data_IF_986389843486
#
_entry.id   IF_986389843486
#
_cell.length_a   1.000
_cell.length_b   1.000
_cell.length_c   1.000
_cell.angle_alpha   90.00
_cell.angle_beta   90.00
_cell.angle_gamma   90.00
#
_symmetry.space_group_name_H-M   'P 1'
#
loop_
_entity.id
_entity.type
_entity.pdbx_description
1 polymer ?
#
# COMPACT_ATOMS: atom_id res chain seq x y z
N UNK A 1 39.24 30.35 -3.07
CA UNK A 1 38.82 29.13 -2.37
C UNK A 1 37.91 28.71 -4.05
N UNK A 2 38.09 27.26 -4.56
CA UNK A 2 37.72 26.82 -5.43
C UNK A 2 36.27 26.34 -5.45
N UNK A 3 35.30 26.29 -5.65
CA UNK A 3 33.85 26.15 -6.03
C UNK A 3 33.58 24.34 -6.00
N UNK A 4 34.48 24.17 -6.57
CA UNK A 4 34.67 22.29 -6.89
C UNK A 4 35.02 21.72 -5.23
N UNK A 5 35.74 22.74 -4.43
CA UNK A 5 36.22 22.16 -3.20
C UNK A 5 34.87 22.02 -2.41
N UNK A 6 34.36 22.84 -2.57
CA UNK A 6 32.80 23.26 -1.83
C UNK A 6 31.78 22.40 -1.90
N UNK A 7 31.42 21.85 -3.04
CA UNK A 7 30.68 21.04 -4.14
C UNK A 7 31.09 19.92 -3.57
N UNK A 8 32.15 19.08 -3.53
CA UNK A 8 32.36 17.86 -2.97
C UNK A 8 32.74 17.25 -2.13
N UNK A 9 32.66 18.42 -0.89
CA UNK A 9 32.79 18.35 0.84
C UNK A 9 30.74 18.28 0.89
N UNK A 10 30.07 18.74 0.17
CA UNK A 10 28.62 19.00 0.44
C UNK A 10 27.98 17.78 0.44
N UNK A 11 28.56 17.23 -0.98
CA UNK A 11 28.37 15.69 -1.62
C UNK A 11 28.11 14.23 -0.48
N UNK A 12 29.81 14.71 -0.02
CA UNK A 12 30.50 13.89 0.66
C UNK A 12 29.51 13.94 2.23
N UNK A 13 29.33 15.20 2.66
CA UNK A 13 28.32 15.52 4.05
C UNK A 13 27.23 15.29 3.60
N UNK A 14 26.29 15.57 2.77
CA UNK A 14 25.10 14.87 2.21
C UNK A 14 25.09 13.04 2.39
N UNK A 15 25.96 12.43 1.51
CA UNK A 15 25.97 11.30 1.08
C UNK A 15 26.12 10.48 2.82
N UNK A 16 26.75 10.71 3.37
CA UNK A 16 27.23 10.10 5.09
C UNK A 16 26.22 10.61 5.73
N UNK A 17 25.53 11.35 5.65
CA UNK A 17 24.16 12.13 6.45
C UNK A 17 22.73 11.31 6.01
N UNK A 18 22.65 11.30 4.53
CA UNK A 18 21.62 9.89 4.05
C UNK A 18 22.13 8.59 4.86
N UNK A 19 22.58 8.04 4.38
CA UNK A 19 23.13 6.60 5.34
C UNK A 19 23.22 6.61 6.42
N UNK A 20 23.44 7.34 7.34
CA UNK A 20 23.15 7.42 8.89
C UNK A 20 21.92 7.50 9.61
N UNK A 21 21.26 8.07 8.54
CA UNK A 21 19.66 8.34 8.54
C UNK A 21 18.68 6.78 8.08
N UNK A 22 19.33 6.43 6.83
CA UNK A 22 18.59 5.21 6.40
C UNK A 22 18.89 3.52 7.58
N UNK A 23 20.52 4.16 8.18
CA UNK A 23 21.18 2.89 9.09
C UNK A 23 20.14 2.96 10.20
N UNK A 24 19.58 4.19 11.06
CA UNK A 24 18.86 4.13 11.52
C UNK A 24 17.03 3.30 11.66
N UNK A 25 16.74 3.98 10.50
CA UNK A 25 15.59 2.97 10.10
C UNK A 25 15.53 1.71 9.96
N UNK A 26 16.64 1.66 9.60
CA UNK A 26 16.73 0.10 9.68
C UNK A 26 16.89 -0.67 10.90
N UNK A 27 17.14 -0.24 11.63
CA UNK A 27 17.70 -0.36 13.18
C UNK A 27 16.09 -0.47 13.95
N UNK A 28 15.18 0.66 13.54
CA UNK A 28 14.09 0.36 13.79
C UNK A 28 12.78 -0.35 13.28
N UNK A 29 12.82 -0.31 11.91
CA UNK A 29 12.54 -1.89 11.10
C UNK A 29 12.63 -2.96 11.88
N UNK A 30 13.82 -3.55 12.06
CA UNK A 30 14.19 -4.90 12.25
C UNK A 30 14.06 -4.75 14.37
N UNK A 31 13.84 -3.74 14.79
CA UNK A 31 13.32 -4.08 15.91
C UNK A 31 11.43 -4.10 16.36
N UNK A 32 10.78 -3.23 15.24
CA UNK A 32 9.61 -3.79 15.07
C UNK A 32 9.03 -4.65 14.69
N UNK A 33 10.12 -5.43 14.25
CA UNK A 33 9.75 -6.74 12.90
C UNK A 33 9.61 -7.73 13.86
N UNK A 34 11.04 -7.76 14.60
CA UNK A 34 11.35 -8.78 16.20
C UNK A 34 10.45 -8.39 17.09
N UNK A 35 9.82 -7.76 17.60
CA UNK A 35 8.71 -7.42 18.68
C UNK A 35 7.20 -7.97 18.18
N UNK A 36 6.77 -7.39 16.79
CA UNK A 36 5.83 -8.29 16.46
C UNK A 36 5.97 -9.72 16.11
N UNK A 37 7.44 -10.45 15.58
CA UNK A 37 7.06 -11.80 15.20
C UNK A 37 7.10 -12.29 16.94
N UNK A 38 7.60 -12.09 18.23
CA UNK A 38 7.47 -12.34 19.59
C UNK A 38 6.16 -12.25 20.19
N UNK A 39 5.60 -11.27 19.70
CA UNK A 39 3.86 -11.26 20.07
C UNK A 39 3.15 -12.53 19.04
N UNK A 40 3.25 -12.05 17.77
CA UNK A 40 2.48 -13.67 16.91
C UNK A 40 2.95 -14.88 17.72
N UNK A 41 4.35 -15.19 17.97
CA UNK A 41 4.83 -16.75 18.56
C UNK A 41 4.17 -16.56 19.76
N UNK A 42 4.30 -15.91 20.29
CA UNK A 42 3.03 -15.95 21.31
C UNK A 42 1.54 -15.66 21.81
N UNK A 43 1.21 -15.89 20.69
CA UNK A 43 -0.36 -15.73 20.13
C UNK A 43 -0.69 -14.41 20.34
N UNK A 44 -0.14 -13.03 20.63
CA UNK A 44 -0.78 -12.05 21.32
C UNK A 44 -1.43 -11.67 20.09
N UNK A 45 -2.30 -10.77 20.51
CA UNK A 45 -3.28 -9.69 19.64
C UNK A 45 -2.08 -9.03 19.54
N UNK A 46 -1.97 -8.68 17.80
CA UNK A 46 -1.06 -7.08 17.52
C UNK A 46 -1.81 -6.33 17.22
N UNK A 47 -1.86 -5.33 17.55
CA UNK A 47 -2.85 -3.47 17.13
C UNK A 47 -2.22 -3.48 15.86
N UNK A 48 -3.04 -2.68 15.11
CA UNK A 48 -2.79 -2.12 13.75
C UNK A 48 -1.74 -1.03 13.99
N UNK A 49 -1.77 -0.05 15.12
CA UNK A 49 -0.89 0.87 15.27
C UNK A 49 0.95 0.03 15.35
N UNK A 50 1.50 -1.20 15.85
CA UNK A 50 2.36 -2.07 15.39
C UNK A 50 2.82 -2.22 14.34
N UNK A 51 1.93 -2.54 13.12
CA UNK A 51 1.69 -2.95 11.97
C UNK A 51 2.48 -1.95 10.86
N UNK A 52 1.19 -0.31 11.48
CA UNK A 52 1.62 0.76 10.97
C UNK A 52 3.00 1.13 11.08
N UNK A 53 3.20 1.18 12.50
CA UNK A 53 5.22 1.20 12.23
C UNK A 53 5.45 0.81 11.53
N UNK A 54 5.75 -0.42 12.00
CA UNK A 54 7.03 -1.19 11.05
C UNK A 54 7.02 -0.73 9.85
N UNK A 55 5.67 -0.59 8.92
CA UNK A 55 5.77 -0.24 7.55
C UNK A 55 5.75 0.96 7.61
N UNK A 56 5.66 1.69 8.07
CA UNK A 56 6.27 3.04 8.55
C UNK A 56 7.64 3.19 8.44
N UNK A 57 8.30 2.38 9.44
CA UNK A 57 9.96 2.11 9.59
C UNK A 57 10.60 2.11 7.82
N UNK A 58 9.59 1.10 7.25
CA UNK A 58 10.27 0.05 5.80
C UNK A 58 10.28 0.93 4.82
N UNK A 59 9.34 1.82 5.28
CA UNK A 59 9.01 3.22 3.78
C UNK A 59 9.93 4.27 3.86
N UNK A 60 10.34 4.99 5.16
CA UNK A 60 11.35 5.41 5.71
C UNK A 60 12.80 5.15 5.32
N UNK A 61 13.46 3.70 5.02
CA UNK A 61 14.45 3.53 5.26
C UNK A 61 14.49 3.84 3.58
N UNK A 62 12.74 3.50 2.49
CA UNK A 62 12.93 3.81 1.05
C UNK A 62 12.84 5.07 1.06
N UNK A 63 12.85 6.09 1.44
CA UNK A 63 13.00 7.95 1.61
C UNK A 63 11.59 8.14 1.17
N UNK A 64 10.50 7.16 1.61
CA UNK A 64 9.27 7.91 1.55
C UNK A 64 8.77 8.27 2.88
N UNK A 65 8.10 9.55 2.95
CA UNK A 65 7.54 10.18 4.11
C UNK A 65 6.10 9.25 4.83
N UNK A 66 6.31 8.73 5.30
CA UNK A 66 4.60 8.46 6.39
C UNK A 66 3.97 9.16 7.29
N UNK A 67 2.81 9.17 6.53
CA UNK A 67 1.95 10.30 7.34
C UNK A 67 0.57 9.71 7.49
N UNK A 68 -0.02 9.33 8.52
CA UNK A 68 -0.83 8.76 9.05
C UNK A 68 -2.25 9.40 8.26
N UNK A 69 -2.90 8.39 8.33
CA UNK A 69 -4.26 8.78 7.88
C UNK A 69 -5.22 9.69 8.51
N UNK A 70 -5.86 10.24 7.36
CA UNK A 70 -6.81 11.57 8.03
C UNK A 70 -8.09 10.93 9.21
N UNK A 71 -8.77 11.80 9.79
CA UNK A 71 -9.61 11.54 10.68
C UNK A 71 -11.09 11.48 9.45
N UNK A 72 -10.79 11.68 8.02
CA UNK A 72 -11.81 11.49 6.76
C UNK A 72 -12.51 10.17 6.91
N UNK A 73 -13.19 10.19 7.43
CA UNK A 73 -14.15 8.85 6.76
C UNK A 73 -15.17 8.70 5.98
N UNK A 74 -15.38 7.73 4.92
CA UNK A 74 -16.23 7.56 4.46
C UNK A 74 -17.17 6.55 4.59
N UNK A 75 -18.16 6.63 4.24
CA UNK A 75 -19.38 5.44 3.87
C UNK A 75 -19.69 4.93 2.82
N UNK A 76 -19.53 3.71 1.91
CA UNK A 76 -19.13 3.24 1.14
C UNK A 76 -19.75 2.04 0.57
N UNK A 77 -20.65 1.49 -0.50
CA UNK A 77 -20.87 0.38 -0.47
C UNK A 77 -19.99 -0.22 -1.87
N UNK A 78 -19.07 -1.24 -1.24
CA UNK A 78 -18.27 -1.56 -2.34
C UNK A 78 -18.50 -3.46 -2.61
N UNK A 79 -18.66 -3.75 -4.07
CA UNK A 79 -19.23 -5.18 -4.24
C UNK A 79 -20.37 -5.68 -3.34
N UNK A 80 -21.79 -4.52 -2.66
CA UNK A 80 -22.20 -5.00 -2.26
C UNK A 80 -22.38 -5.22 -0.67
N UNK A 81 -20.53 -4.92 -0.52
CA UNK A 81 -20.18 -4.88 1.11
C UNK A 81 -20.67 -3.05 1.49
N UNK A 82 -21.32 -2.98 2.67
CA UNK A 82 -21.05 -1.82 3.46
C UNK A 82 -19.78 -1.60 4.39
N UNK A 83 -19.54 -0.51 3.72
CA UNK A 83 -17.33 0.02 4.20
C UNK A 83 -17.34 0.96 4.94
N UNK A 84 -16.89 1.63 5.85
CA UNK A 84 -16.04 3.09 6.30
C UNK A 84 -15.32 2.56 6.21
N UNK A 85 -14.44 3.67 5.35
CA UNK A 85 -12.94 3.27 4.62
C UNK A 85 -12.18 4.53 5.25
N UNK A 86 -10.57 4.42 5.89
CA UNK A 86 -9.96 5.85 6.28
C UNK A 86 -8.82 5.22 6.09
N UNK A 87 -7.79 5.45 5.13
CA UNK A 87 -6.29 5.20 5.25
C UNK A 87 -5.82 5.12 6.18
N UNK A 88 -5.03 4.02 6.15
CA UNK A 88 -4.28 3.76 7.64
C UNK A 88 -3.03 4.72 7.68
N UNK A 89 -2.00 4.51 6.74
CA UNK A 89 -1.13 5.16 6.32
C UNK A 89 -0.97 5.61 4.46
N UNK A 90 -0.37 6.60 4.61
CA UNK A 90 -0.30 7.21 3.16
C UNK A 90 1.46 7.69 2.79
N UNK A 91 1.93 6.74 2.28
CA UNK A 91 3.19 6.87 1.80
C UNK A 91 3.63 7.92 0.42
N UNK A 92 4.84 8.83 1.01
CA UNK A 92 4.48 10.03 -0.07
C UNK A 92 6.37 9.91 -0.62
N UNK A 93 6.70 10.09 -1.83
CA UNK A 93 7.82 10.59 -2.02
C UNK A 93 8.59 12.21 -1.26
N UNK A 94 9.70 11.56 -0.20
CA UNK A 94 10.31 13.13 0.27
C UNK A 94 11.14 14.09 -1.66
N UNK A 95 10.19 15.34 -1.19
CA UNK A 95 10.44 16.01 -2.42
C UNK A 95 11.89 16.52 -1.78
N UNK A 96 13.28 16.39 -2.45
CA UNK A 96 14.10 17.32 -1.59
C UNK A 96 13.92 18.83 -2.29
N UNK A 97 13.97 19.78 -1.45
CA UNK A 97 13.91 21.34 -1.51
C UNK A 97 14.21 21.82 -2.56
N UNK A 98 13.13 22.46 -3.50
CA UNK A 98 12.54 22.64 -4.41
C UNK A 98 11.97 24.12 -3.39
N UNK A 99 12.37 25.07 -3.45
CA UNK A 99 12.38 26.39 -2.88
C UNK A 99 11.60 27.14 -4.08
N UNK A 100 9.83 26.61 -4.42
CA UNK A 100 8.88 26.81 -4.68
C UNK A 100 7.60 26.37 -4.43
N UNK A 101 7.00 27.54 -3.96
CA UNK A 101 5.89 27.58 -2.85
C UNK A 101 4.64 27.61 -4.15
N UNK A 102 4.89 27.25 -5.13
CA UNK A 102 3.65 27.14 -6.03
C UNK A 102 3.59 25.70 -7.41
N UNK A 103 3.44 24.52 -6.38
CA UNK A 103 3.33 23.27 -7.45
C UNK A 103 1.90 22.89 -6.80
N UNK A 104 0.73 23.79 -7.21
CA UNK A 104 -0.85 22.64 -6.59
C UNK A 104 -0.51 21.16 -7.22
N UNK A 105 -0.72 20.53 -6.31
CA UNK A 105 -2.64 19.52 -6.47
C UNK A 105 -1.85 17.94 -6.25
N UNK A 106 -0.98 16.96 -7.00
CA UNK A 106 -1.23 16.33 -7.26
C UNK A 106 0.30 15.56 -6.20
N UNK A 107 0.10 14.79 -5.48
CA UNK A 107 1.34 14.23 -4.52
C UNK A 107 1.08 12.73 -4.51
N UNK A 108 2.30 11.92 -5.53
CA UNK A 108 2.30 10.25 -5.59
C UNK A 108 2.33 9.96 -4.14
N UNK A 109 1.44 9.40 -3.89
CA UNK A 109 0.85 8.53 -2.63
C UNK A 109 0.46 7.13 -2.69
N UNK A 110 0.95 6.16 -1.81
CA UNK A 110 0.74 5.06 -1.57
C UNK A 110 -0.30 5.06 -0.70
N UNK A 111 -1.19 4.38 -1.21
CA UNK A 111 -2.31 4.39 0.02
C UNK A 111 -2.17 2.71 0.91
N UNK A 112 -2.04 2.63 2.02
CA UNK A 112 -1.66 1.48 2.82
C UNK A 112 -2.69 1.55 3.41
N UNK A 113 -3.32 -0.12 3.34
CA UNK A 113 -4.19 -0.47 4.74
C UNK A 113 -4.02 -1.61 5.41
N UNK A 114 -4.07 -1.41 6.47
CA UNK A 114 -3.35 -2.40 7.35
C UNK A 114 -4.60 -3.04 8.27
N UNK A 115 -4.16 -4.31 8.40
CA UNK A 115 -5.68 -5.12 8.82
C UNK A 115 -4.92 -5.23 9.86
N UNK A 116 -5.57 -5.77 11.00
CA UNK A 116 -5.41 -6.59 12.14
C UNK A 116 -5.89 -7.72 12.16
N UNK A 117 -4.98 -8.42 12.21
CA UNK A 117 -4.69 -9.90 13.11
C UNK A 117 -5.65 -10.57 13.76
N UNK A 118 -6.53 -11.03 14.15
CA UNK A 118 -7.56 -11.17 14.99
C UNK A 118 -7.72 -12.30 15.29
N UNK A 119 -6.51 -12.93 16.42
CA UNK A 119 -6.22 -14.09 16.66
C UNK A 119 -7.87 -14.30 17.57
N UNK A 120 -8.52 -15.28 17.01
CA UNK A 120 -9.69 -15.78 17.48
C UNK A 120 -9.27 -16.94 17.65
N UNK A 121 -9.19 -17.42 19.20
CA UNK A 121 -8.74 -18.66 19.76
C UNK A 121 -9.49 -20.12 19.36
N UNK A 122 -10.93 -19.69 18.68
CA UNK A 122 -11.80 -20.67 18.15
C UNK A 122 -11.86 -20.63 16.63
N UNK A 123 -11.20 -19.86 15.80
CA UNK A 123 -10.91 -20.08 14.47
C UNK A 123 -10.73 -21.53 13.43
N UNK A 124 -11.57 -22.15 13.72
CA UNK A 124 -11.76 -23.17 12.36
C UNK A 124 -11.07 -22.51 11.05
N UNK A 125 -9.51 -22.90 10.34
CA UNK A 125 -9.81 -22.77 9.27
C UNK A 125 -10.90 -22.04 8.48
N UNK A 126 -10.63 -20.74 7.87
CA UNK A 126 -11.60 -20.50 7.15
C UNK A 126 -12.34 -21.57 5.96
N UNK A 127 -13.69 -21.85 6.29
CA UNK A 127 -14.31 -23.39 5.31
C UNK A 127 -14.84 -22.30 4.32
N UNK A 128 -14.47 -21.62 3.71
CA UNK A 128 -15.02 -21.27 2.14
C UNK A 128 -16.37 -22.54 2.05
N UNK A 129 -17.85 -22.81 2.57
CA UNK A 129 -18.88 -22.62 2.05
C UNK A 129 -18.87 -21.96 0.78
N UNK A 130 -18.22 -22.11 -0.94
CA UNK A 130 -18.82 -21.83 -1.48
C UNK A 130 -20.34 -23.04 -1.91
N UNK A 131 -21.69 -22.20 -2.04
CA UNK A 131 -22.74 -22.82 -2.23
C UNK A 131 -22.40 -22.90 -4.13
N UNK A 132 -22.17 -23.79 -4.29
CA UNK A 132 -21.80 -24.29 -5.73
C UNK A 132 -23.51 -24.55 -5.96
N UNK A 133 -23.73 -22.88 -7.26
CA UNK A 133 -25.09 -23.02 -8.16
C UNK A 133 -24.35 -23.92 -9.56
N UNK A 134 -24.03 -24.93 -9.48
CA UNK A 134 -23.78 -26.13 -10.66
C UNK A 134 -24.72 -25.72 -11.45
N UNK A 135 -24.65 -24.95 -13.27
CA UNK A 135 -25.33 -25.10 -13.83
C UNK A 135 -24.52 -24.45 -14.93
N UNK A 136 -23.51 -25.73 -15.72
CA UNK A 136 -23.40 -25.79 -16.74
C UNK A 136 -22.23 -24.71 -17.55
N UNK A 137 -20.73 -24.23 -17.20
CA UNK A 137 -20.17 -23.30 -18.22
C UNK A 137 -18.88 -23.58 -17.80
N UNK A 138 -18.30 -24.15 -18.29
CA UNK A 138 -16.67 -24.32 -18.37
C UNK A 138 -15.95 -23.02 -18.07
N UNK A 139 -15.19 -22.34 -17.23
CA UNK A 139 -14.25 -21.40 -17.12
C UNK A 139 -13.30 -21.35 -16.01
N UNK A 140 -12.53 -22.41 -15.90
CA UNK A 140 -11.16 -22.38 -15.14
C UNK A 140 -10.51 -20.95 -15.23
N UNK A 141 -10.87 -19.87 -14.86
CA UNK A 141 -9.94 -18.58 -15.43
C UNK A 141 -9.68 -17.41 -13.78
N UNK A 142 -8.56 -17.36 -14.13
CA UNK A 142 -7.19 -16.80 -13.45
C UNK A 142 -7.86 -16.40 -11.95
N UNK A 143 -9.14 -15.15 -11.87
CA UNK A 143 -9.86 -14.77 -10.85
C UNK A 143 -9.52 -15.49 -9.49
N UNK A 144 -10.26 -16.74 -9.93
CA UNK A 144 -10.21 -18.23 -8.92
C UNK A 144 -9.02 -18.30 -7.74
N UNK A 145 -7.80 -18.46 -8.58
CA UNK A 145 -6.46 -18.39 -8.36
C UNK A 145 -5.92 -17.42 -7.40
N UNK A 146 -6.36 -15.96 -7.96
CA UNK A 146 -6.16 -14.62 -7.37
C UNK A 146 -6.71 -14.86 -5.76
N UNK A 147 -8.12 -14.98 -6.28
CA UNK A 147 -8.90 -14.98 -4.79
C UNK A 147 -8.25 -15.86 -3.86
N UNK A 148 -8.11 -17.09 -4.29
CA UNK A 148 -7.25 -18.23 -3.40
C UNK A 148 -5.82 -17.86 -2.76
N UNK A 149 -5.23 -16.43 -3.01
CA UNK A 149 -4.13 -16.41 -2.74
C UNK A 149 -4.28 -15.65 -1.46
N UNK A 150 -5.32 -14.97 -1.51
CA UNK A 150 -5.97 -13.65 -0.66
C UNK A 150 -6.84 -14.33 0.50
N UNK A 151 -6.88 -15.84 0.65
CA UNK A 151 -7.62 -16.50 1.80
C UNK A 151 -6.95 -16.30 3.10
N UNK A 152 -6.09 -14.83 3.30
CA UNK A 152 -6.15 -14.50 4.88
C UNK A 152 -7.01 -13.51 4.85
N UNK A 153 -7.21 -12.82 3.73
CA UNK A 153 -8.30 -11.73 3.75
C UNK A 153 -9.70 -12.10 3.80
N UNK A 154 -10.36 -11.53 4.37
CA UNK A 154 -11.70 -11.27 4.45
C UNK A 154 -12.60 -9.97 3.30
N UNK A 155 -13.99 -10.67 3.04
CA UNK A 155 -14.32 -9.47 1.78
C UNK A 155 -14.63 -8.01 2.48
N UNK A 156 -14.49 -7.97 3.77
CA UNK A 156 -14.67 -6.56 4.34
C UNK A 156 -13.37 -5.70 4.21
N UNK A 157 -12.25 -6.28 5.03
CA UNK A 157 -11.12 -6.43 4.56
C UNK A 157 -10.84 -5.58 3.08
N UNK A 158 -11.02 -6.39 1.64
CA UNK A 158 -10.97 -5.92 0.69
C UNK A 158 -11.82 -4.74 -0.17
N UNK A 159 -12.49 -4.91 0.79
CA UNK A 159 -13.43 -3.60 0.26
C UNK A 159 -13.36 -2.40 1.16
N UNK A 160 -12.88 -2.72 2.30
CA UNK A 160 -12.52 -1.67 2.94
C UNK A 160 -10.87 -0.74 2.47
N UNK A 161 -9.87 -1.63 1.89
CA UNK A 161 -8.61 -1.06 1.00
C UNK A 161 -9.56 -0.55 -0.28
N UNK A 162 -10.20 -1.18 -0.77
CA UNK A 162 -10.92 -0.12 -2.26
C UNK A 162 -11.57 0.93 -1.86
N UNK A 163 -12.28 0.98 -0.68
CA UNK A 163 -12.55 2.34 -0.10
C UNK A 163 -11.64 3.75 -0.17
N UNK A 164 -10.57 2.96 0.48
CA UNK A 164 -9.45 3.66 0.93
C UNK A 164 -8.76 4.47 -0.44
N UNK A 165 -8.24 3.29 -1.50
CA UNK A 165 -7.90 3.36 -3.03
C UNK A 165 -8.84 4.80 -3.46
N UNK A 166 -10.16 4.39 -3.46
CA UNK A 166 -10.80 5.69 -3.97
C UNK A 166 -11.09 6.91 -3.37
N UNK A 167 -10.78 6.77 -2.25
CA UNK A 167 -11.01 8.32 -1.50
C UNK A 167 -9.84 8.99 -2.20
N UNK A 168 -8.50 8.59 -2.13
CA UNK A 168 -7.32 9.32 -2.20
C UNK A 168 -7.27 9.26 -3.93
N UNK A 169 -8.11 8.49 -4.77
CA UNK A 169 -7.71 8.48 -6.08
C UNK A 169 -7.76 9.80 -6.83
N UNK A 170 -8.33 10.82 -7.00
CA UNK A 170 -8.43 11.92 -6.80
C UNK A 170 -6.85 12.86 -6.91
N UNK A 171 -6.55 12.75 -5.93
CA UNK A 171 -5.30 13.40 -5.31
C UNK A 171 -3.91 12.53 -5.99
N UNK A 172 -3.93 11.59 -6.36
CA UNK A 172 -2.61 11.09 -6.95
C UNK A 172 -2.36 10.94 -8.56
N UNK A 173 -0.95 11.29 -8.79
CA UNK A 173 -0.35 11.43 -10.05
C UNK A 173 -0.43 10.36 -10.90
N UNK A 174 -0.72 9.57 -10.20
CA UNK A 174 -0.83 8.11 -10.95
C UNK A 174 -2.07 7.43 -11.74
N UNK A 175 -3.56 8.82 -12.28
CA UNK A 175 -3.97 8.82 -12.68
C UNK A 175 -4.38 8.24 -14.09
N UNK A 176 -4.98 6.98 -14.55
CA UNK A 176 -6.17 6.38 -13.83
C UNK A 176 -5.90 5.27 -12.98
N UNK A 177 -4.64 5.31 -12.54
CA UNK A 177 -4.63 4.28 -11.42
C UNK A 177 -4.09 4.62 -10.13
N UNK A 178 -4.33 3.97 -9.18
CA UNK A 178 -3.86 4.22 -7.72
C UNK A 178 -3.24 3.16 -7.37
N UNK A 179 -2.09 3.14 -6.95
CA UNK A 179 -1.32 1.78 -5.98
C UNK A 179 -1.65 2.14 -4.60
N UNK A 180 -1.36 0.60 -4.06
CA UNK A 180 -1.98 0.45 -2.42
C UNK A 180 -1.17 -0.26 -1.94
N UNK A 181 -0.86 -0.68 -0.85
CA UNK A 181 -0.67 -2.02 -0.11
C UNK A 181 -1.79 -2.26 0.79
N UNK A 182 -1.68 -3.87 1.02
CA UNK A 182 -2.36 -4.26 2.45
C UNK A 182 -1.29 -4.92 3.43
N UNK A 183 -1.44 -4.45 4.35
CA UNK A 183 -0.77 -5.41 5.61
C UNK A 183 -1.12 -5.76 6.32
N UNK A 184 -1.04 -7.42 6.06
CA UNK A 184 -1.45 -8.38 7.70
C UNK A 184 -0.51 -9.10 8.23
N UNK A 185 -0.58 -9.34 9.34
CA UNK A 185 1.20 -10.14 9.99
C UNK A 185 2.52 -9.20 8.76
N UNK A 186 2.95 -10.43 8.50
CA UNK A 186 4.21 -10.14 8.17
C UNK A 186 3.96 -10.38 6.77
N UNK A 187 2.95 -10.48 5.79
CA UNK A 187 2.11 -10.76 4.34
C UNK A 187 2.02 -8.90 4.20
N UNK A 188 2.22 -9.12 2.93
CA UNK A 188 2.40 -7.66 2.21
C UNK A 188 1.69 -7.87 0.68
N UNK A 189 1.00 -7.48 0.58
CA UNK A 189 -0.01 -7.52 -0.98
C UNK A 189 0.00 -6.03 -1.75
N UNK A 190 1.15 -5.59 -2.42
CA UNK A 190 1.15 -4.99 -3.31
C UNK A 190 -0.44 -4.61 -4.38
N UNK A 191 -1.31 -3.59 -4.26
CA UNK A 191 -2.64 -2.97 -5.09
C UNK A 191 -2.54 -2.43 -6.25
N UNK A 192 -3.18 -2.51 -7.58
CA UNK A 192 -3.33 -0.96 -8.32
C UNK A 192 -4.85 -1.26 -8.49
N UNK A 193 -5.83 -0.04 -7.97
CA UNK A 193 -6.97 0.58 -8.27
C UNK A 193 -6.58 0.94 -9.89
N UNK A 194 -7.58 0.67 -10.81
CA UNK A 194 -7.63 1.44 -12.45
C UNK A 194 -9.64 1.69 -12.25
N UNK A 195 -9.33 2.67 -12.52
CA UNK A 195 -10.48 3.64 -12.79
C UNK A 195 -10.67 4.83 -13.18
N UNK A 196 -11.49 5.01 -14.25
CA UNK A 196 -11.98 5.95 -15.22
C UNK A 196 -12.34 7.22 -14.22
N UNK A 197 -12.23 8.64 -14.64
CA UNK A 197 -12.41 10.09 -14.06
C UNK A 197 -14.38 10.11 -14.69
N UNK A 198 -14.51 8.83 -15.56
CA UNK A 198 -16.60 8.85 -15.82
C UNK A 198 -16.87 7.84 -14.90
N UNK A 199 -16.26 6.58 -14.58
CA UNK A 199 -16.70 5.85 -13.84
C UNK A 199 -16.74 6.32 -12.05
N UNK A 200 -15.55 7.55 -11.95
CA UNK A 200 -15.94 7.88 -10.47
C UNK A 200 -17.28 9.19 -10.46
N UNK A 201 -17.42 9.70 -11.56
CA UNK A 201 -18.24 10.44 -12.15
C UNK A 201 -19.86 10.10 -11.74
N UNK A 202 -19.55 8.89 -12.04
CA UNK A 202 -20.75 7.88 -12.27
C UNK A 202 -21.22 7.62 -11.11
N UNK A 203 -20.08 6.96 -9.87
CA UNK A 203 -20.26 6.51 -8.98
C UNK A 203 -21.26 7.59 -8.13
N UNK A 204 -20.47 9.04 -7.71
CA UNK A 204 -21.08 10.77 -7.17
C UNK A 204 -22.33 10.38 -7.49
N UNK A 205 -22.28 10.33 -9.11
CA UNK A 205 -24.21 10.85 -9.54
C UNK A 205 -25.25 9.52 -9.28
N UNK A 206 -24.69 8.60 -8.31
CA UNK A 206 -26.24 7.33 -7.94
C UNK A 206 -25.95 6.54 -9.13
N UNK A 207 -25.05 6.39 -10.09
CA UNK A 207 -25.53 5.71 -11.27
C UNK A 207 -25.11 4.30 -11.19
N UNK A 208 -26.16 3.39 -11.18
CA UNK A 208 -25.50 1.81 -10.79
C UNK A 208 -25.27 1.23 -12.11
N UNK A 209 -25.69 1.29 -13.07
CA UNK A 209 -24.92 0.74 -14.27
C UNK A 209 -24.01 1.28 -15.12
N UNK A 210 -22.87 0.58 -15.00
CA UNK A 210 -21.65 1.00 -15.65
C UNK A 210 -21.09 -0.02 -16.32
N UNK A 211 -21.06 0.24 -17.65
CA UNK A 211 -20.78 -0.96 -19.34
C UNK A 211 -19.69 -1.65 -18.90
N UNK A 212 -19.62 -3.27 -18.72
CA UNK A 212 -18.36 -3.88 -18.11
C UNK A 212 -16.90 -3.92 -18.56
N UNK A 213 -16.86 -2.93 -19.96
CA UNK A 213 -15.48 -2.35 -20.18
C UNK A 213 -14.95 -1.50 -19.60
N UNK A 214 -16.45 -0.60 -18.73
CA UNK A 214 -15.76 0.61 -17.97
C UNK A 214 -15.20 0.26 -16.74
N UNK A 215 -15.93 -1.01 -16.05
CA UNK A 215 -15.67 -0.93 -14.96
C UNK A 215 -14.16 -0.93 -14.32
N UNK A 216 -14.42 -0.02 -12.77
CA UNK A 216 -13.18 -0.11 -11.94
C UNK A 216 -12.71 -1.68 -11.68
N UNK A 217 -11.17 -1.47 -11.28
CA UNK A 217 -10.77 -3.22 -11.04
C UNK A 217 -9.74 -2.62 -10.08
N UNK A 218 -9.91 -3.93 -8.82
CA UNK A 218 -8.72 -3.85 -8.33
C UNK A 218 -7.56 -4.99 -8.76
N UNK A 219 -6.03 -4.70 -9.06
CA UNK A 219 -5.15 -5.82 -9.15
C UNK A 219 -4.54 -5.99 -7.70
N UNK A 220 -4.43 -7.24 -7.44
CA UNK A 220 -3.61 -7.92 -6.34
C UNK A 220 -2.52 -8.29 -6.62
N UNK A 221 -1.46 -8.15 -6.07
CA UNK A 221 0.18 -9.04 -6.17
C UNK A 221 0.12 -10.13 -5.81
N UNK A 222 1.05 -10.65 -6.04
CA UNK A 222 1.79 -12.08 -4.71
C UNK A 222 1.55 -11.50 -3.51
N UNK A 223 1.15 -12.34 -2.55
CA UNK A 223 1.50 -11.61 -1.14
C UNK A 223 3.12 -12.20 -0.69
N UNK A 224 3.90 -11.21 -0.44
CA UNK A 224 4.85 -11.03 0.33
C UNK A 224 5.57 -11.19 1.33
N UNK A 225 6.35 -12.03 2.40
CA UNK A 225 6.87 -12.37 3.46
C UNK A 225 7.68 -11.42 3.84
N UNK A 226 7.67 -10.54 4.77
CA UNK A 226 8.89 -9.66 5.37
C UNK A 226 9.61 -10.82 6.48
N UNK A 227 9.38 -11.83 6.19
CA UNK A 227 10.32 -13.01 7.29
C UNK A 227 11.08 -13.44 5.55
N UNK A 228 10.43 -13.62 4.47
CA UNK A 228 11.59 -14.02 3.22
C UNK A 228 12.35 -12.65 2.95
N UNK A 229 13.51 -13.51 2.48
CA UNK A 229 14.50 -12.62 2.32
C UNK A 229 14.28 -11.77 0.72
N UNK A 230 13.99 -12.50 -0.41
CA UNK A 230 13.60 -12.52 -1.93
C UNK A 230 12.57 -11.16 -1.42
N UNK A 231 11.46 -12.03 -0.43
CA UNK A 231 10.11 -11.15 -0.71
C UNK A 231 10.51 -9.36 -0.30
N UNK A 232 11.21 -9.63 0.39
CA UNK A 232 11.70 -8.05 1.14
C UNK A 232 12.46 -7.58 0.18
N UNK A 233 13.41 -7.97 -0.27
CA UNK A 233 14.08 -7.31 -1.80
C UNK A 233 13.13 -6.61 -2.79
N UNK A 234 12.46 -7.69 -3.26
CA UNK A 234 11.31 -7.15 -4.18
C UNK A 234 10.53 -5.74 -3.61
N UNK A 235 9.97 -5.86 -2.08
CA UNK A 235 9.61 -4.61 -1.92
C UNK A 235 9.84 -3.70 -1.66
N UNK A 236 11.36 -3.18 -1.12
CA UNK A 236 12.29 -2.49 -0.67
C UNK A 236 12.61 -2.13 -2.25
N UNK A 237 12.64 -2.40 -3.28
CA UNK A 237 12.76 -1.83 -4.61
C UNK A 237 12.04 -1.39 -5.20
N UNK A 238 10.29 -1.84 -4.80
CA UNK A 238 9.14 -1.67 -5.34
C UNK A 238 9.11 0.03 -4.46
N UNK A 239 9.26 0.40 -3.18
CA UNK A 239 9.01 1.50 -2.47
C UNK A 239 10.27 2.59 -2.37
N UNK A 240 11.37 1.93 -3.58
CA UNK A 240 12.72 2.69 -3.76
C UNK A 240 11.94 3.19 -5.17
N UNK A 241 11.43 2.56 -5.91
CA UNK A 241 11.46 2.86 -7.47
C UNK A 241 9.84 3.65 -6.98
N UNK A 242 8.93 3.87 -6.00
CA UNK A 242 7.97 4.69 -6.06
C UNK A 242 8.44 6.05 -5.76
N UNK A 243 9.84 6.09 -4.69
CA UNK A 243 10.07 7.09 -3.88
C UNK A 243 11.10 7.65 -5.09
N UNK A 244 11.18 7.19 -6.04
CA UNK A 244 12.22 7.49 -6.98
C UNK A 244 11.14 8.33 -8.22
N UNK A 245 10.02 7.89 -8.54
CA UNK A 245 9.13 8.56 -9.82
C UNK A 245 8.47 9.75 -8.82
N UNK A 246 8.40 9.51 -7.80
CA UNK A 246 7.83 11.08 -6.66
C UNK A 246 8.57 12.32 -6.53
N UNK A 247 10.48 12.42 -7.43
CA UNK A 247 11.33 12.93 -8.00
C UNK A 247 11.34 13.59 -8.94
N UNK A 248 10.57 13.51 -10.04
CA UNK A 248 10.63 13.70 -11.53
C UNK A 248 12.13 13.13 -12.04
N UNK A 249 12.59 11.71 -11.64
CA UNK A 249 14.01 11.82 -11.93
C UNK A 249 13.74 10.70 -13.31
N UNK A 250 14.06 11.35 -14.57
CA UNK A 250 13.71 10.43 -15.51
C UNK A 250 14.21 9.01 -15.13
N UNK A 251 13.79 8.07 -15.04
CA UNK A 251 14.43 6.56 -14.59
C UNK A 251 14.61 5.90 -15.92
N UNK A 252 15.62 6.15 -16.99
CA UNK A 252 15.87 5.49 -18.33
C UNK A 252 16.34 4.29 -17.65
N UNK A 253 15.69 3.07 -17.78
CA UNK A 253 16.30 1.92 -17.72
C UNK A 253 17.59 1.76 -19.15
N UNK A 254 18.58 1.38 -19.06
CA UNK A 254 19.84 1.27 -19.89
C UNK A 254 19.82 -0.50 -20.24
#
# INVERSE_FOLDING_TARGET
MNENSERVLLKSNYSMKMRNISLSYAVDFTQRIAFMLERLYRKKPTSKHLYTGMVGALARMCYLQDELGSVYQSEMRINNVDVISSPDLRLKGTLLNTDEEDLSQQTSHLVVSVIELKHNSDSKEPVYKHKTRSENGCSDTNEDIAIHQLSFLDSTALGQHAGELLLEWQDSCFNPYMPGMIVSGTKVVMTLLHITQDHVNRLKNGWDLVPDEDKAAIYYGKPLDLLVKEDRDILLETLFKLSLMNRNIDWFPG
#
